data_IF_707788001060
#
_entry.id   IF_707788001060
#
_cell.length_a   1.000
_cell.length_b   1.000
_cell.length_c   1.000
_cell.angle_alpha   90.00
_cell.angle_beta   90.00
_cell.angle_gamma   90.00
#
_symmetry.space_group_name_H-M   'P 1'
#
loop_
_entity.id
_entity.type
_entity.pdbx_description
1 polymer ?
#
# COMPACT_ATOMS: atom_id res chain seq x y z
N UNK A 1 -7.47 -22.69 16.82
CA UNK A 1 -6.20 -23.32 16.31
C UNK A 1 -4.90 -22.74 16.73
N UNK A 2 -4.10 -22.79 17.28
CA UNK A 2 -2.49 -22.33 17.35
C UNK A 2 -2.00 -21.62 15.98
N UNK A 3 -1.51 -20.39 16.12
CA UNK A 3 -0.71 -19.61 15.52
C UNK A 3 0.50 -20.77 15.11
N UNK A 4 0.89 -20.85 13.99
CA UNK A 4 1.67 -21.79 13.82
C UNK A 4 3.29 -20.32 13.76
N UNK A 5 4.38 -21.13 14.46
CA UNK A 5 5.15 -20.27 14.82
C UNK A 5 5.34 -18.63 14.96
N UNK A 6 4.47 -18.12 15.01
CA UNK A 6 3.81 -16.44 15.01
C UNK A 6 4.00 -15.88 14.11
N UNK A 7 3.99 -16.76 12.88
CA UNK A 7 3.68 -16.47 11.17
C UNK A 7 2.33 -16.12 10.45
N UNK A 8 1.91 -14.80 11.10
CA UNK A 8 0.40 -14.68 10.56
C UNK A 8 0.69 -14.62 8.47
N UNK A 9 -0.75 -15.34 7.86
CA UNK A 9 -0.51 -14.89 6.70
C UNK A 9 -0.80 -13.33 6.46
N UNK A 10 -0.32 -12.92 5.31
CA UNK A 10 -0.52 -11.63 5.06
C UNK A 10 -2.19 -11.25 4.10
N UNK A 11 -2.65 -10.48 4.63
CA UNK A 11 -4.07 -10.30 4.31
C UNK A 11 -3.74 -9.25 2.95
N UNK A 12 -4.75 -8.96 2.31
CA UNK A 12 -5.00 -8.02 0.62
C UNK A 12 -4.82 -6.64 1.27
N UNK A 13 -4.05 -5.79 0.36
CA UNK A 13 -4.35 -4.72 1.03
C UNK A 13 -4.90 -3.84 -0.37
N UNK A 14 -5.60 -2.68 -0.35
CA UNK A 14 -6.04 -1.34 -1.12
C UNK A 14 -4.79 -0.64 -1.40
N UNK A 15 -5.19 -0.31 -2.96
CA UNK A 15 -4.28 0.92 -3.54
C UNK A 15 -4.78 2.03 -3.05
N UNK A 16 -3.78 2.91 -2.74
CA UNK A 16 -3.89 4.27 -2.04
C UNK A 16 -3.08 5.16 -2.91
N UNK A 17 -2.89 6.40 -2.65
CA UNK A 17 -2.44 7.46 -3.25
C UNK A 17 -3.37 8.75 -3.34
N UNK A 18 -2.32 9.81 -4.23
CA UNK A 18 -3.32 11.17 -4.53
C UNK A 18 -3.87 11.16 -5.68
N UNK A 19 -5.11 12.22 -6.04
CA UNK A 19 -5.47 12.68 -7.15
C UNK A 19 -5.99 14.08 -7.35
N UNK A 20 -5.46 14.36 -8.43
CA UNK A 20 -5.93 16.28 -8.72
C UNK A 20 -7.25 15.75 -8.77
N UNK A 21 -7.87 17.01 -7.61
CA UNK A 21 -9.09 17.79 -8.11
C UNK A 21 -9.59 19.06 -8.25
N UNK A 22 -10.10 19.20 -9.00
CA UNK A 22 -10.19 21.11 -9.62
C UNK A 22 -11.61 21.38 -9.37
N UNK A 23 -12.38 22.50 -9.66
CA UNK A 23 -13.17 23.42 -9.05
C UNK A 23 -13.17 24.26 -8.42
N UNK A 24 -14.30 24.42 -8.28
CA UNK A 24 -14.87 26.13 -7.72
C UNK A 24 -13.84 26.38 -6.34
N UNK A 25 -13.07 27.05 -5.44
CA UNK A 25 -12.46 27.61 -4.75
C UNK A 25 -13.31 27.46 -3.36
N UNK A 26 -12.55 26.86 -2.31
CA UNK A 26 -13.54 26.71 -1.30
C UNK A 26 -14.81 25.61 -0.97
N UNK A 27 -15.17 25.26 -1.92
CA UNK A 27 -15.44 23.63 -2.03
C UNK A 27 -15.36 22.80 -1.56
N UNK A 28 -15.70 22.29 -0.69
CA UNK A 28 -15.80 20.61 0.29
C UNK A 28 -15.99 19.73 0.01
N UNK A 29 -14.58 18.67 -0.69
CA UNK A 29 -14.44 17.27 -0.65
C UNK A 29 -14.89 16.46 0.57
N UNK A 30 -16.04 15.81 0.95
CA UNK A 30 -16.01 15.34 2.27
C UNK A 30 -15.43 13.61 2.01
N UNK A 31 -14.49 13.27 3.38
CA UNK A 31 -14.00 11.99 3.48
C UNK A 31 -15.87 10.48 2.73
N UNK A 32 -15.36 9.51 2.45
CA UNK A 32 -16.05 8.53 2.51
C UNK A 32 -16.84 9.33 1.01
N UNK A 33 -16.32 10.10 -0.07
CA UNK A 33 -16.90 10.43 -1.28
C UNK A 33 -16.51 9.69 -2.33
N UNK A 34 -17.45 8.65 -3.10
CA UNK A 34 -17.15 7.79 -4.02
C UNK A 34 -16.51 8.13 -5.28
N UNK A 35 -15.39 7.48 -5.97
CA UNK A 35 -14.91 7.93 -7.15
C UNK A 35 -14.94 6.49 -8.00
N UNK A 36 -15.34 6.22 -8.84
CA UNK A 36 -15.20 5.36 -10.03
C UNK A 36 -14.14 5.34 -11.25
N UNK A 37 -13.33 4.59 -11.13
CA UNK A 37 -12.27 3.65 -11.69
C UNK A 37 -12.08 3.29 -13.22
N UNK A 38 -11.40 3.53 -13.84
CA UNK A 38 -11.51 2.90 -14.88
C UNK A 38 -11.20 1.81 -15.48
N UNK A 39 -10.93 0.91 -14.23
CA UNK A 39 -11.27 -0.27 -14.09
C UNK A 39 -12.60 -1.11 -13.50
N UNK A 40 -13.49 -0.61 -13.06
CA UNK A 40 -14.82 -0.76 -12.50
C UNK A 40 -14.49 -0.50 -10.95
N UNK A 41 -13.60 -0.01 -10.76
CA UNK A 41 -13.91 -0.25 -9.03
C UNK A 41 -14.02 1.37 -8.45
N UNK A 42 -14.14 1.34 -7.16
CA UNK A 42 -14.65 2.29 -6.44
C UNK A 42 -13.14 2.46 -5.20
N UNK A 43 -13.13 3.70 -5.07
CA UNK A 43 -12.54 4.73 -4.19
C UNK A 43 -13.00 5.81 -4.23
N UNK A 44 -12.23 5.95 -2.77
CA UNK A 44 -12.94 6.40 -1.44
C UNK A 44 -12.09 7.79 -1.16
N UNK A 45 -12.61 9.01 -0.87
CA UNK A 45 -11.64 9.94 -0.34
C UNK A 45 -11.81 9.56 0.79
N UNK A 46 -9.95 10.06 1.90
CA UNK A 46 -9.92 9.76 2.73
C UNK A 46 -10.36 10.55 3.93
N UNK A 47 -10.11 12.29 3.27
CA UNK A 47 -10.22 13.09 4.44
C UNK A 47 -10.79 14.36 3.71
N UNK A 48 -11.30 15.21 4.05
CA UNK A 48 -11.90 16.00 4.20
C UNK A 48 -10.99 17.15 3.16
N UNK A 49 -11.01 17.31 2.46
CA UNK A 49 -10.05 18.85 1.51
C UNK A 49 -10.76 19.87 0.95
N UNK A 50 -10.57 21.20 1.32
CA UNK A 50 -11.14 22.25 0.48
C UNK A 50 -10.32 22.32 -0.74
N UNK A 51 -10.90 22.69 -1.80
CA UNK A 51 -10.36 23.06 -3.53
C UNK A 51 -9.55 24.24 -3.36
N UNK A 52 -8.82 24.39 -3.89
CA UNK A 52 -8.12 25.87 -3.86
C UNK A 52 -7.89 26.30 -5.49
N UNK A 53 -6.86 27.58 -5.73
CA UNK A 53 -7.01 28.01 -7.03
C UNK A 53 -6.43 26.93 -8.13
N UNK A 54 -7.02 25.89 -7.96
CA UNK A 54 -6.43 25.11 -9.30
C UNK A 54 -6.38 23.65 -8.86
N UNK A 55 -5.44 23.13 -9.23
CA UNK A 55 -5.04 21.40 -9.12
C UNK A 55 -5.09 21.53 -7.33
N UNK A 56 -5.60 20.62 -6.74
CA UNK A 56 -5.81 20.37 -5.06
C UNK A 56 -5.65 18.72 -5.11
N UNK A 57 -4.70 18.64 -4.44
CA UNK A 57 -4.07 16.92 -4.15
C UNK A 57 -5.54 16.43 -2.96
N UNK A 58 -5.65 15.22 -3.14
CA UNK A 58 -6.91 14.84 -2.26
C UNK A 58 -6.38 13.09 -2.38
N UNK A 59 -5.97 12.87 -0.89
CA UNK A 59 -6.01 11.51 -0.74
C UNK A 59 -7.04 10.45 -1.25
N UNK A 60 -6.73 9.47 -1.63
CA UNK A 60 -7.68 8.59 -1.79
C UNK A 60 -7.73 6.97 -1.58
N UNK A 61 -8.15 6.41 -1.47
CA UNK A 61 -7.79 4.39 -1.46
C UNK A 61 -8.73 3.95 -2.12
N UNK A 62 -8.68 2.62 -2.71
CA UNK A 62 -9.61 1.37 -3.03
C UNK A 62 -10.49 0.83 -1.98
N UNK A 63 -11.93 0.69 -2.76
CA UNK A 63 -12.42 0.50 -1.36
C UNK A 63 -12.55 -0.82 -1.81
N UNK A 64 -12.08 -1.76 -2.87
CA UNK A 64 -11.79 -3.12 -2.95
C UNK A 64 -10.22 -3.47 -2.62
N UNK A 65 -9.56 -4.47 -1.68
CA UNK A 65 -8.35 -4.72 -1.79
C UNK A 65 -7.94 -5.69 -3.02
N UNK A 66 -6.61 -5.43 -3.08
CA UNK A 66 -6.19 -6.34 -4.53
C UNK A 66 -4.76 -5.66 -5.62
N UNK A 67 -4.25 -6.02 -6.01
CA UNK A 67 -3.60 -5.53 -7.35
C UNK A 67 -4.35 -4.39 -8.26
N UNK A 68 -5.72 -5.23 -8.58
CA UNK A 68 -6.20 -4.44 -9.63
C UNK A 68 -7.12 -3.47 -9.37
N UNK A 69 -6.93 -2.85 -8.14
CA UNK A 69 -7.02 -1.37 -7.17
C UNK A 69 -5.67 -0.52 -8.00
N UNK A 70 -4.72 -0.95 -8.25
CA UNK A 70 -3.80 0.09 -8.48
C UNK A 70 -3.82 1.08 -10.17
N UNK A 71 -3.51 2.36 -9.81
CA UNK A 71 -3.95 2.99 -11.34
C UNK A 71 -2.55 3.84 -11.51
N UNK A 72 -2.30 3.97 -12.54
CA UNK A 72 -1.06 4.57 -13.03
C UNK A 72 -1.31 6.02 -12.90
N UNK A 73 -0.69 6.88 -12.74
CA UNK A 73 -0.67 8.47 -13.29
C UNK A 73 -1.40 9.03 -14.43
N UNK A 74 -2.36 10.00 -14.52
CA UNK A 74 -2.49 9.77 -15.47
C UNK A 74 -3.94 9.44 -15.54
N UNK A 75 -4.41 8.20 -15.05
CA UNK A 75 -5.41 8.02 -15.07
C UNK A 75 -6.52 8.84 -14.20
N UNK A 76 -7.81 8.39 -14.95
CA UNK A 76 -8.92 9.52 -14.48
C UNK A 76 -10.45 8.87 -13.76
N UNK A 77 -10.74 9.08 -12.78
CA UNK A 77 -11.63 8.97 -11.63
C UNK A 77 -12.27 10.00 -11.78
N UNK A 78 -13.85 9.35 -11.64
CA UNK A 78 -15.00 10.17 -11.82
C UNK A 78 -15.62 9.83 -10.91
N UNK A 79 -16.36 10.94 -10.20
CA UNK A 79 -17.57 10.99 -8.96
C UNK A 79 -18.27 10.39 -9.15
N UNK A 80 -18.98 9.28 -8.59
CA UNK A 80 -20.42 8.56 -8.72
C UNK A 80 -21.43 9.95 -8.68
N UNK A 81 -21.66 10.27 -7.05
CA UNK A 81 -22.11 11.31 -6.41
C UNK A 81 -21.90 12.64 -7.24
N UNK A 82 -22.22 13.60 -7.94
CA UNK A 82 -21.52 14.72 -8.48
C UNK A 82 -21.81 15.76 -7.31
N UNK A 83 -20.81 16.42 -6.86
CA UNK A 83 -20.34 17.20 -5.68
C UNK A 83 -20.64 18.88 -6.44
N UNK A 84 -21.44 19.53 -6.25
CA UNK A 84 -21.42 20.66 -6.68
C UNK A 84 -20.53 21.67 -6.28
N UNK A 85 -19.88 22.06 -7.18
CA UNK A 85 -18.89 22.98 -7.25
C UNK A 85 -17.37 22.24 -7.61
N UNK A 86 -17.19 21.16 -8.08
CA UNK A 86 -16.37 19.94 -7.71
C UNK A 86 -16.47 19.98 -9.30
N UNK A 87 -15.27 19.62 -10.15
CA UNK A 87 -15.09 19.00 -11.68
C UNK A 87 -15.65 17.67 -11.24
N UNK A 88 -16.46 16.78 -12.01
CA UNK A 88 -16.58 15.73 -12.02
C UNK A 88 -15.65 14.33 -12.36
N UNK A 89 -14.00 14.60 -12.69
CA UNK A 89 -12.96 14.06 -12.76
C UNK A 89 -11.99 15.08 -11.82
N UNK A 90 -11.40 13.39 -11.45
CA UNK A 90 -10.04 13.51 -11.09
C UNK A 90 -8.82 13.08 -11.83
N UNK A 91 -7.62 13.69 -11.79
CA UNK A 91 -6.48 12.73 -12.33
C UNK A 91 -5.66 12.08 -11.20
N UNK A 92 -5.59 11.07 -11.67
CA UNK A 92 -4.36 9.90 -10.68
C UNK A 92 -3.01 10.82 -10.76
N UNK A 93 -2.35 10.88 -8.93
CA UNK A 93 -1.29 12.13 -9.64
C UNK A 93 0.11 10.94 -10.28
N UNK A 94 1.32 11.59 -9.95
CA UNK A 94 2.85 11.26 -10.36
C UNK A 94 2.98 9.78 -9.75
N UNK A 95 3.08 9.79 -8.29
CA UNK A 95 2.55 8.97 -7.64
C UNK A 95 2.11 6.86 -8.03
N UNK A 96 0.55 7.85 -8.76
CA UNK A 96 -0.25 6.49 -9.06
C UNK A 96 -0.69 6.22 -7.24
N UNK A 97 -1.79 5.70 -7.86
CA UNK A 97 -2.66 5.22 -6.58
C UNK A 97 -1.96 3.24 -6.44
N UNK A 98 -0.91 2.92 -5.54
CA UNK A 98 -0.53 2.05 -5.43
C UNK A 98 -0.62 1.12 -4.26
N UNK A 99 -0.01 0.12 -3.98
CA UNK A 99 0.01 -1.17 -2.88
C UNK A 99 -1.13 -1.50 -2.95
N UNK A 100 -1.97 -1.82 -3.44
CA UNK A 100 -3.03 -2.58 -3.68
C UNK A 100 -2.16 -4.01 -4.28
N UNK A 101 -2.78 -5.45 -3.34
CA UNK A 101 -2.08 -6.55 -3.36
C UNK A 101 -2.70 -7.94 -3.24
N UNK A 102 -3.04 -8.67 -3.62
CA UNK A 102 -3.45 -10.36 -2.71
C UNK A 102 -3.31 -10.52 -1.68
N UNK A 103 -3.93 -11.22 -1.53
CA UNK A 103 -3.40 -12.00 0.23
C UNK A 103 -2.31 -13.30 -0.69
N UNK A 104 -1.54 -12.95 0.56
CA UNK A 104 -0.37 -13.54 0.25
C UNK A 104 -0.93 -15.54 0.22
N UNK A 105 -0.16 -15.98 -0.96
CA UNK A 105 -0.67 -17.53 -1.63
C UNK A 105 -0.48 -18.73 -0.38
N UNK A 106 -1.18 -19.08 -0.13
CA UNK A 106 -1.09 -20.62 0.82
C UNK A 106 0.31 -21.16 0.71
N UNK A 107 1.25 -21.14 -0.60
CA UNK A 107 2.33 -21.67 -0.80
C UNK A 107 3.51 -20.82 -0.02
N UNK A 108 3.57 -19.46 -0.96
CA UNK A 108 4.23 -18.40 -0.30
C UNK A 108 4.58 -18.61 1.42
N UNK A 109 3.23 -18.83 2.20
CA UNK A 109 2.83 -18.61 3.58
C UNK A 109 3.40 -19.94 4.03
N UNK A 110 3.66 -21.09 3.54
CA UNK A 110 3.88 -22.52 3.93
C UNK A 110 5.45 -21.66 4.04
N UNK A 111 6.11 -21.79 3.15
CA UNK A 111 7.38 -21.49 2.70
C UNK A 111 8.15 -20.46 3.89
N UNK A 112 7.52 -19.72 4.43
CA UNK A 112 7.68 -18.46 5.67
C UNK A 112 7.46 -19.02 6.77
N UNK A 113 6.50 -20.11 6.96
CA UNK A 113 5.86 -20.92 8.05
C UNK A 113 7.55 -21.78 8.69
N UNK A 114 7.71 -22.38 7.25
CA UNK A 114 8.51 -23.66 7.31
C UNK A 114 10.55 -22.85 7.30
N UNK A 115 10.68 -21.89 6.92
CA UNK A 115 11.86 -21.01 7.09
C UNK A 115 11.72 -20.23 8.74
N UNK A 116 10.95 -19.70 9.25
CA UNK A 116 10.94 -19.82 10.91
C UNK A 116 11.30 -20.75 11.50
N UNK A 117 10.61 -21.97 10.98
CA UNK A 117 10.71 -22.87 11.75
C UNK A 117 11.93 -23.40 11.96
N UNK A 118 12.83 -23.13 10.81
CA UNK A 118 14.17 -23.56 10.67
C UNK A 118 14.62 -23.02 11.43
N UNK A 119 14.81 -21.24 11.08
CA UNK A 119 15.68 -20.07 12.02
C UNK A 119 15.60 -20.31 13.36
N UNK A 120 14.01 -20.40 14.14
CA UNK A 120 13.98 -20.63 15.36
C UNK A 120 14.71 -21.69 16.18
N UNK A 121 14.86 -22.88 15.03
CA UNK A 121 15.43 -24.11 16.19
C UNK A 121 17.10 -23.92 15.65
N UNK A 122 17.71 -22.94 14.43
CA UNK A 122 18.62 -23.45 13.93
C UNK A 122 20.06 -22.54 14.86
N UNK A 123 19.11 -20.96 14.86
CA UNK A 123 19.66 -19.85 14.87
C UNK A 123 19.15 -19.48 16.66
N UNK A 124 17.97 -19.96 16.87
CA UNK A 124 17.53 -19.02 18.39
C UNK A 124 16.53 -18.14 17.98
N UNK A 125 16.24 -17.64 18.85
CA UNK A 125 15.14 -16.43 18.52
C UNK A 125 15.31 -15.46 18.00
N UNK A 126 14.78 -14.47 17.12
CA UNK A 126 15.23 -13.43 15.89
C UNK A 126 15.56 -12.65 17.45
N UNK A 127 17.24 -11.70 17.09
CA UNK A 127 17.41 -10.81 17.66
C UNK A 127 18.78 -10.14 16.73
N UNK A 128 18.37 -8.98 16.20
CA UNK A 128 19.02 -8.14 15.31
C UNK A 128 20.10 -8.74 14.35
N UNK A 129 20.07 -9.53 13.67
CA UNK A 129 20.83 -10.55 12.59
C UNK A 129 19.85 -10.42 11.58
N UNK A 130 20.96 -10.45 10.45
CA UNK A 130 20.31 -9.77 8.59
C UNK A 130 19.24 -10.22 8.34
N UNK A 131 19.13 -11.47 8.79
CA UNK A 131 18.30 -12.72 8.28
C UNK A 131 16.29 -12.09 9.25
N UNK A 132 16.70 -11.49 10.27
CA UNK A 132 15.80 -10.90 11.08
C UNK A 132 15.03 -9.71 10.23
N UNK A 133 15.83 -8.54 9.70
CA UNK A 133 15.57 -7.51 9.14
C UNK A 133 14.84 -8.35 7.69
N UNK A 134 15.27 -9.19 6.74
CA UNK A 134 15.00 -9.47 5.92
C UNK A 134 13.27 -10.10 6.32
N UNK A 135 13.40 -11.23 7.00
CA UNK A 135 11.57 -11.86 7.77
C UNK A 135 11.02 -10.60 8.38
N UNK A 136 10.98 -9.18 8.92
CA UNK A 136 10.12 -8.07 9.32
C UNK A 136 9.93 -7.24 7.71
N UNK A 137 11.17 -7.06 6.91
CA UNK A 137 10.73 -6.67 6.06
C UNK A 137 9.68 -7.23 4.95
N UNK A 138 10.28 -8.51 4.79
CA UNK A 138 9.06 -9.50 4.06
C UNK A 138 7.43 -9.63 4.97
N UNK A 139 7.46 -9.81 6.09
CA UNK A 139 6.17 -9.59 6.75
C UNK A 139 5.48 -8.23 6.55
N UNK A 140 5.89 -7.59 6.05
CA UNK A 140 5.52 -5.80 6.02
C UNK A 140 4.24 -5.50 5.19
N UNK A 141 4.30 -6.07 3.88
CA UNK A 141 3.73 -6.48 2.99
C UNK A 141 3.38 -7.45 1.99
N UNK A 142 2.41 -7.63 1.70
CA UNK A 142 2.17 -9.31 0.30
C UNK A 142 2.98 -9.08 -0.52
N UNK A 143 3.24 -8.10 -1.35
CA UNK A 143 4.30 -7.24 -2.68
C UNK A 143 5.95 -7.26 -1.90
N UNK A 144 6.16 -7.15 -0.95
CA UNK A 144 7.33 -7.57 -0.34
C UNK A 144 8.47 -9.10 -0.52
N UNK A 145 8.71 -9.37 -1.77
CA UNK A 145 9.53 -10.67 -1.74
C UNK A 145 10.67 -10.94 -1.47
N UNK A 146 11.34 -9.72 -1.16
CA UNK A 146 12.66 -10.31 -0.83
C UNK A 146 13.23 -8.85 0.09
N UNK A 147 14.28 -8.67 0.67
CA UNK A 147 15.28 -7.31 1.08
C UNK A 147 16.77 -7.45 1.09
N UNK A 148 17.09 -6.46 0.34
CA UNK A 148 18.84 -6.47 0.93
C UNK A 148 18.91 -5.93 2.11
N UNK A 149 20.14 -6.39 2.57
CA UNK A 149 20.52 -6.22 4.14
C UNK A 149 21.75 -5.54 4.28
N UNK A 150 21.84 -4.15 4.13
CA UNK A 150 23.47 -3.51 4.50
C UNK A 150 23.47 -3.16 5.94
N UNK A 151 24.89 -3.78 6.91
CA UNK A 151 25.27 -3.12 8.09
C UNK A 151 26.08 -2.08 8.08
N UNK A 152 26.07 -1.46 8.97
CA UNK A 152 26.87 -0.25 9.32
C UNK A 152 27.42 0.61 7.78
N UNK A 153 26.36 1.00 6.93
CA UNK A 153 26.62 1.76 5.59
C UNK A 153 26.49 3.30 6.08
N UNK A 154 25.68 3.89 7.58
CA UNK A 154 26.34 5.30 7.72
C UNK A 154 26.63 5.27 8.78
N UNK A 155 27.47 4.38 9.45
CA UNK A 155 28.35 4.34 10.78
C UNK A 155 27.95 3.10 11.58
N UNK A 156 28.42 2.54 12.70
CA UNK A 156 28.26 1.68 13.58
C UNK A 156 27.13 2.00 14.16
N UNK A 157 26.19 0.57 14.40
CA UNK A 157 25.26 0.35 14.33
C UNK A 157 23.73 0.99 13.96
N UNK A 158 24.06 1.24 12.51
CA UNK A 158 22.96 1.59 11.31
C UNK A 158 22.83 0.11 10.39
N UNK A 159 21.55 -0.11 10.45
CA UNK A 159 21.05 -0.98 9.44
C UNK A 159 20.14 -0.39 8.17
N UNK A 160 20.85 -0.38 6.77
CA UNK A 160 19.71 -0.13 5.44
C UNK A 160 19.47 -1.29 5.45
N UNK A 161 17.86 -1.02 5.09
CA UNK A 161 17.28 -2.52 4.17
C UNK A 161 16.77 -1.91 3.14
N UNK A 162 16.46 -2.37 2.03
CA UNK A 162 16.11 -2.32 1.06
C UNK A 162 14.87 -2.95 -0.01
N UNK A 163 13.83 -3.39 0.38
CA UNK A 163 13.10 -4.20 -0.19
C UNK A 163 12.95 -4.52 -1.71
N UNK A 164 12.80 -5.23 -1.87
CA UNK A 164 12.37 -5.70 -3.39
C UNK A 164 11.08 -6.06 -3.46
N UNK A 165 10.12 -5.53 -4.20
CA UNK A 165 8.74 -5.40 -4.68
C UNK A 165 8.24 -6.15 -5.71
N UNK A 166 7.16 -7.12 -6.07
CA UNK A 166 6.58 -7.29 -7.13
C UNK A 166 5.71 -6.50 -7.27
N UNK A 167 5.66 -5.85 -8.62
CA UNK A 167 4.30 -4.88 -8.65
C UNK A 167 3.39 -5.72 -9.96
#
# INVERSE_FOLDING_TARGET
MGRPYGVDRLVATAAAGEVSATGVNGTQLLAETLLRGPNGLDYEILTVVALGDGDTPVSVCCVDTGSNGNLIEGQTLTLIDPVPGCDNTMTVGASGLMGGAEEESVDDWRIRVADEWNVVVTRGARSDKPDDFRFWAQSAHPSVTSALIQMHVFGLGTVVVRPSVTI
#
